data_IF_109689112104
#
_entry.id   IF_109689112104
#
_cell.length_a   1.000
_cell.length_b   1.000
_cell.length_c   1.000
_cell.angle_alpha   90.00
_cell.angle_beta   90.00
_cell.angle_gamma   90.00
#
_symmetry.space_group_name_H-M   'P 1'
#
loop_
_entity.id
_entity.type
_entity.pdbx_description
1 polymer ?
#
# COMPACT_ATOMS: atom_id res chain seq x y z
N UNK A 1 12.57 -6.69 9.60
CA UNK A 1 13.73 -5.93 9.64
C UNK A 1 14.24 -5.93 8.69
N UNK A 2 14.52 -5.94 7.59
CA UNK A 2 15.19 -5.12 6.22
C UNK A 2 14.59 -4.38 5.73
N UNK A 3 13.15 -4.43 5.22
CA UNK A 3 12.28 -3.72 4.74
C UNK A 3 12.99 -2.36 5.36
N UNK A 4 12.03 -2.52 6.72
CA UNK A 4 12.17 -1.31 7.90
C UNK A 4 13.69 -0.32 7.85
N UNK A 5 14.32 -1.23 7.38
CA UNK A 5 15.79 -0.87 8.39
C UNK A 5 16.22 -0.07 6.69
N UNK A 6 15.76 -0.94 5.06
CA UNK A 6 16.09 0.17 4.45
C UNK A 6 15.15 1.46 4.08
N UNK A 7 13.91 1.75 4.62
CA UNK A 7 13.25 2.63 4.85
C UNK A 7 13.73 3.58 5.75
N UNK A 8 14.55 3.32 6.46
CA UNK A 8 14.79 4.63 8.34
C UNK A 8 16.41 4.84 7.26
N UNK A 9 16.88 3.93 6.57
CA UNK A 9 18.28 4.39 5.66
C UNK A 9 17.96 5.60 4.65
N UNK A 10 16.67 5.02 3.79
CA UNK A 10 16.30 6.48 2.69
C UNK A 10 15.65 7.52 3.47
N UNK A 11 15.22 7.55 4.75
CA UNK A 11 15.39 8.81 5.52
C UNK A 11 16.42 9.32 5.67
N UNK A 12 17.21 8.82 6.28
CA UNK A 12 18.95 9.06 6.63
C UNK A 12 19.41 10.13 5.16
N UNK A 13 19.37 9.13 4.25
CA UNK A 13 19.84 9.28 3.13
C UNK A 13 19.31 10.42 1.48
N UNK A 14 17.95 10.31 2.44
CA UNK A 14 16.90 11.04 0.97
C UNK A 14 16.89 10.40 -0.26
N UNK A 15 17.78 9.72 -0.66
CA UNK A 15 17.28 8.93 -2.11
C UNK A 15 17.24 7.47 -1.95
N UNK A 16 16.11 6.76 -2.85
CA UNK A 16 16.41 5.49 -2.65
C UNK A 16 15.99 4.76 -3.98
N UNK A 17 16.76 3.64 -4.32
CA UNK A 17 15.90 3.00 -5.39
C UNK A 17 15.84 1.82 -5.59
N UNK A 18 14.85 1.31 -5.88
CA UNK A 18 13.88 -0.07 -5.51
C UNK A 18 13.73 -0.45 -6.64
N UNK A 19 14.05 -1.92 -6.75
CA UNK A 19 13.55 -3.02 -7.39
C UNK A 19 12.22 -3.92 -7.29
N UNK A 20 11.49 -4.29 -8.18
CA UNK A 20 10.01 -4.95 -8.07
C UNK A 20 10.07 -6.03 -6.83
N UNK A 21 9.13 -6.56 -6.14
CA UNK A 21 9.69 -7.06 -5.07
C UNK A 21 8.31 -7.49 -5.35
N UNK A 22 8.06 -9.42 -4.72
CA UNK A 22 7.15 -9.84 -4.07
C UNK A 22 6.02 -9.72 -3.29
N UNK A 23 4.74 -9.18 -3.26
CA UNK A 23 4.03 -9.56 -2.01
C UNK A 23 3.30 -10.97 -1.94
N UNK A 24 3.73 -11.73 -1.12
CA UNK A 24 3.52 -12.85 -1.14
C UNK A 24 1.65 -13.06 -0.83
N UNK A 25 0.71 -14.24 -1.82
CA UNK A 25 -0.17 -14.81 -1.41
C UNK A 25 0.15 -16.16 -0.84
N UNK A 26 -1.42 -16.78 -0.35
CA UNK A 26 -1.22 -18.44 -0.22
C UNK A 26 -0.46 -19.34 -0.86
N UNK A 27 -0.30 -18.79 -2.30
CA UNK A 27 0.47 -19.67 -3.28
C UNK A 27 2.12 -19.35 -3.34
N UNK A 28 2.54 -17.59 -2.83
CA UNK A 28 3.83 -17.36 -2.46
C UNK A 28 4.22 -18.28 -1.59
N UNK A 29 3.02 -18.58 -0.46
CA UNK A 29 3.91 -18.96 0.98
C UNK A 29 4.39 -20.34 1.00
N UNK A 30 3.37 -21.33 -0.01
CA UNK A 30 4.00 -22.73 -0.26
C UNK A 30 4.88 -22.72 -1.25
N UNK A 31 5.16 -21.90 -2.37
CA UNK A 31 5.81 -21.66 -3.44
C UNK A 31 7.44 -21.64 -2.93
N UNK A 32 7.83 -20.50 -1.64
CA UNK A 32 8.74 -19.99 -1.19
C UNK A 32 8.93 -20.44 0.20
N UNK A 33 8.10 -21.53 0.75
CA UNK A 33 8.25 -22.13 2.50
C UNK A 33 8.60 -20.75 3.17
N UNK A 34 7.40 -20.09 2.83
CA UNK A 34 7.58 -18.62 4.12
C UNK A 34 6.92 -19.15 4.82
N UNK A 35 7.77 -18.36 6.32
CA UNK A 35 7.43 -18.67 7.82
C UNK A 35 5.87 -17.96 8.38
N UNK A 36 5.52 -16.98 6.86
CA UNK A 36 4.00 -16.00 7.19
C UNK A 36 4.21 -15.29 5.96
N UNK A 37 3.14 -14.70 5.65
CA UNK A 37 2.44 -14.25 5.13
C UNK A 37 2.78 -12.97 5.00
N UNK A 38 4.09 -12.39 4.43
CA UNK A 38 4.39 -11.07 4.49
C UNK A 38 3.65 -9.92 4.44
N UNK A 39 3.61 -8.52 4.89
CA UNK A 39 3.49 -7.51 4.39
C UNK A 39 3.93 -6.65 3.22
N UNK A 40 3.11 -6.10 2.26
CA UNK A 40 3.97 -5.58 1.39
C UNK A 40 5.21 -4.57 1.06
N UNK A 41 6.35 -5.11 0.90
CA UNK A 41 7.30 -4.27 0.88
C UNK A 41 7.09 -2.39 1.03
N UNK A 42 6.56 -2.27 -0.36
CA UNK A 42 6.24 -0.83 -1.13
C UNK A 42 5.39 -0.37 0.25
N UNK A 43 4.44 -1.00 0.95
CA UNK A 43 3.63 -0.38 1.88
C UNK A 43 3.88 0.23 2.92
N UNK A 44 5.19 -1.25 3.30
CA UNK A 44 5.88 -0.73 4.50
C UNK A 44 6.66 0.37 4.18
N UNK A 45 7.49 0.85 3.83
CA UNK A 45 8.38 1.53 2.80
C UNK A 45 7.95 3.11 2.91
N UNK A 46 6.57 3.13 2.16
CA UNK A 46 5.41 4.41 2.34
C UNK A 46 5.09 4.58 3.07
N UNK A 47 4.53 3.70 4.13
CA UNK A 47 3.69 4.10 5.42
C UNK A 47 5.14 4.65 6.63
N UNK A 48 6.37 4.51 5.98
CA UNK A 48 7.07 5.22 7.08
C UNK A 48 7.86 6.56 6.24
N UNK A 49 7.88 6.68 5.12
CA UNK A 49 8.18 7.48 4.43
C UNK A 49 7.07 8.82 4.53
N UNK A 50 6.19 8.51 4.04
CA UNK A 50 4.72 9.23 3.90
C UNK A 50 4.79 10.05 2.43
N UNK A 51 4.21 10.92 2.07
CA UNK A 51 3.96 11.54 0.68
C UNK A 51 3.37 10.65 -0.23
N UNK A 52 3.83 11.74 -1.52
CA UNK A 52 3.06 11.28 -3.16
C UNK A 52 4.22 10.29 -3.76
N UNK A 53 2.87 9.37 -4.56
CA UNK A 53 3.81 9.08 -5.56
C UNK A 53 3.37 9.16 -6.68
N UNK A 54 4.42 9.60 -7.46
CA UNK A 54 4.06 10.11 -8.69
C UNK A 54 4.31 8.88 -9.99
N UNK A 55 3.48 9.02 -10.77
CA UNK A 55 3.32 8.30 -11.73
C UNK A 55 3.31 8.74 -13.22
N UNK A 56 4.13 8.60 -14.24
CA UNK A 56 4.16 9.23 -15.24
C UNK A 56 4.35 8.63 -16.74
N UNK A 57 3.89 8.41 -17.76
CA UNK A 57 4.67 7.72 -18.82
C UNK A 57 5.67 7.92 -19.61
N UNK A 58 6.49 7.11 -20.25
CA UNK A 58 7.49 7.33 -20.24
C UNK A 58 6.87 6.99 -22.23
N UNK A 59 7.11 8.03 -22.72
CA UNK A 59 6.40 8.36 -24.24
C UNK A 59 6.98 7.95 -25.47
N UNK A 60 7.16 6.89 -26.10
CA UNK A 60 7.79 6.54 -27.13
C UNK A 60 7.30 7.19 -28.80
N UNK A 61 7.90 7.94 -29.33
CA UNK A 61 7.15 8.73 -31.00
C UNK A 61 6.72 7.59 -31.44
N UNK A 62 6.60 6.53 -31.30
CA UNK A 62 6.87 5.21 -32.47
C UNK A 62 5.57 3.98 -31.59
N UNK A 63 5.05 4.29 -30.55
CA UNK A 63 4.24 3.53 -29.95
C UNK A 63 3.16 4.23 -29.58
N UNK A 64 1.79 3.71 -30.64
CA UNK A 64 0.16 4.15 -30.64
C UNK A 64 -0.29 4.23 -29.24
N UNK A 65 -1.16 5.34 -28.79
CA UNK A 65 -1.00 5.11 -27.50
C UNK A 65 -2.87 4.38 -27.47
N UNK A 66 -3.31 3.49 -26.60
CA UNK A 66 -4.32 3.52 -26.66
C UNK A 66 -6.25 4.53 -26.63
N UNK A 67 -5.44 5.38 -25.90
CA UNK A 67 -6.43 6.27 -25.87
C UNK A 67 -6.08 7.77 -26.87
N UNK A 68 -6.24 7.60 -28.24
CA UNK A 68 -6.08 8.28 -29.51
C UNK A 68 -6.03 9.66 -29.34
N UNK A 69 -7.17 10.50 -28.66
CA UNK A 69 -7.02 11.78 -28.38
C UNK A 69 -5.99 11.96 -26.82
N UNK A 70 -4.82 11.80 -26.73
CA UNK A 70 -4.49 11.94 -25.40
C UNK A 70 -2.98 12.22 -26.03
N UNK A 71 -2.86 13.59 -26.46
CA UNK A 71 -1.70 14.51 -27.07
C UNK A 71 -0.50 14.39 -25.83
N UNK A 72 -0.85 15.28 -24.92
CA UNK A 72 -0.02 15.25 -23.58
C UNK A 72 0.22 14.02 -22.44
N UNK A 73 1.00 13.64 -22.02
CA UNK A 73 1.00 13.08 -20.82
C UNK A 73 0.16 13.62 -19.49
N UNK A 74 -0.26 12.67 -19.11
CA UNK A 74 -1.03 12.27 -17.68
C UNK A 74 -0.37 11.46 -16.55
N UNK A 75 0.15 12.88 -15.44
CA UNK A 75 0.53 12.47 -14.46
C UNK A 75 -0.62 11.86 -13.05
N UNK A 76 -0.50 10.81 -12.52
CA UNK A 76 -1.15 10.34 -11.07
C UNK A 76 -0.16 10.66 -10.46
N UNK A 77 -0.85 11.55 -9.27
CA UNK A 77 -0.44 11.80 -7.94
C UNK A 77 -1.53 10.75 -7.13
N UNK A 78 -0.78 10.19 -6.77
CA UNK A 78 -1.16 8.69 -5.64
C UNK A 78 -0.85 9.01 -4.05
N UNK A 79 -1.81 9.03 -3.25
CA UNK A 79 -1.61 9.27 -2.06
C UNK A 79 -0.94 7.97 -1.67
N UNK A 80 -0.19 7.56 -1.05
CA UNK A 80 0.89 6.72 -0.74
C UNK A 80 0.56 5.71 1.04
N UNK A 81 -0.40 6.71 1.55
CA UNK A 81 -0.37 6.18 2.77
C UNK A 81 -2.45 5.74 3.60
N UNK A 82 -2.27 5.24 4.22
CA UNK A 82 -3.59 4.79 4.79
C UNK A 82 -4.44 3.86 3.90
N UNK A 83 -5.67 4.12 3.64
CA UNK A 83 -7.01 3.23 3.48
C UNK A 83 -6.74 1.89 3.48
N UNK A 84 -7.05 1.22 2.46
CA UNK A 84 -6.75 -0.51 1.86
C UNK A 84 -5.32 -0.92 2.82
N UNK A 85 -4.28 0.08 2.55
CA UNK A 85 -3.28 -0.38 2.61
C UNK A 85 -2.57 -0.40 4.37
N UNK A 86 -3.64 0.13 5.68
CA UNK A 86 -3.66 0.11 6.55
C UNK A 86 -4.92 -0.56 7.42
N UNK A 87 -5.42 -1.11 5.95
CA UNK A 87 -6.65 -1.72 6.81
C UNK A 87 -6.93 -2.82 7.45
N UNK A 88 -7.31 -3.08 8.29
CA UNK A 88 -7.26 -4.52 9.31
C UNK A 88 -8.60 -5.36 8.44
N UNK A 89 -8.61 -6.71 8.25
CA UNK A 89 -9.50 -7.35 7.58
C UNK A 89 -9.68 -8.56 8.40
N UNK A 90 -11.05 -9.18 8.32
CA UNK A 90 -11.04 -10.74 9.01
C UNK A 90 -11.95 -11.50 8.35
N UNK A 91 -12.55 -12.59 8.41
CA UNK A 91 -13.57 -13.53 8.05
C UNK A 91 -14.84 -13.47 9.03
N UNK A 92 -15.93 -13.28 8.68
CA UNK A 92 -16.87 -13.17 9.40
C UNK A 92 -17.33 -14.88 9.68
N UNK A 93 -17.15 -15.05 10.88
CA UNK A 93 -17.07 -17.01 10.69
C UNK A 93 -18.64 -17.17 11.01
N UNK A 94 -20.06 -16.70 11.19
CA UNK A 94 -21.01 -17.18 11.03
C UNK A 94 -22.10 -15.81 11.20
N UNK A 95 -23.67 -16.45 11.54
CA UNK A 95 -24.56 -14.94 11.64
C UNK A 95 -23.91 -13.82 13.14
N UNK A 96 -24.48 -12.53 12.93
CA UNK A 96 -24.06 -11.79 14.11
C UNK A 96 -23.69 -10.17 13.64
N UNK A 97 -23.77 -9.70 14.58
CA UNK A 97 -23.88 -8.17 14.47
C UNK A 97 -22.44 -7.57 14.19
N UNK A 98 -22.03 -6.54 13.50
CA UNK A 98 -20.95 -6.14 13.13
C UNK A 98 -21.15 -4.52 13.84
N UNK A 99 -19.91 -4.00 15.00
CA UNK A 99 -19.82 -3.39 15.29
C UNK A 99 -19.02 -2.35 14.84
N UNK A 100 -18.53 -1.16 14.83
CA UNK A 100 -17.69 -0.05 14.87
C UNK A 100 -17.85 0.93 15.93
N UNK A 101 -16.66 0.52 17.36
CA UNK A 101 -16.44 1.37 18.33
C UNK A 101 -15.02 2.46 17.92
N UNK A 102 -15.78 3.51 18.67
CA UNK A 102 -14.43 4.79 18.36
C UNK A 102 -14.67 4.78 19.97
N UNK A 103 -13.46 4.61 20.46
CA UNK A 103 -13.12 5.10 22.26
C UNK A 103 -12.10 6.37 22.03
N UNK A 104 -12.59 7.75 22.19
CA UNK A 104 -11.94 9.24 21.97
C UNK A 104 -10.85 8.69 23.35
N UNK A 105 -9.90 10.10 23.90
CA UNK A 105 -9.07 9.98 24.66
C UNK A 105 -9.46 10.95 25.69
N UNK A 106 -10.41 11.08 25.46
CA UNK A 106 -11.33 11.53 26.83
C UNK A 106 -12.17 10.53 27.23
N UNK A 107 -12.32 9.78 26.81
CA UNK A 107 -13.13 8.59 27.67
C UNK A 107 -14.98 8.21 26.66
N UNK A 108 -14.70 9.14 26.20
CA UNK A 108 -16.13 9.40 24.82
C UNK A 108 -16.00 8.08 23.97
N UNK A 109 -17.52 7.50 24.24
CA UNK A 109 -17.41 6.27 23.52
C UNK A 109 -18.72 6.32 22.15
N UNK A 110 -18.09 6.31 20.60
CA UNK A 110 -19.29 6.35 19.55
C UNK A 110 -19.01 4.33 19.03
N UNK A 111 -20.56 4.38 19.29
CA UNK A 111 -21.03 2.98 18.64
C UNK A 111 -21.21 2.89 17.11
N UNK A 112 -21.22 2.37 16.18
CA UNK A 112 -22.39 2.19 15.04
C UNK A 112 -22.09 0.78 14.43
N UNK A 113 -23.42 0.76 14.35
CA UNK A 113 -23.38 -0.51 13.59
C UNK A 113 -23.75 -0.75 11.96
N UNK A 114 -22.69 -1.30 11.72
CA UNK A 114 -22.12 -1.90 10.57
C UNK A 114 -22.93 -2.19 9.27
#
# INVERSE_FOLDING_TARGET
QVTIDCAEAVKKYNVGIKCATITPDEKRVEEFKLKKMWKSPNGTIRNILGGTVFREAIICKNIPRLVTGWEKPIIIGRHAHADQYKATDFVVPGVGKLELIFTGKDGEIIRHVV
#
